data_IF_598038044453
#
_entry.id   IF_598038044453
#
_cell.length_a   1.000
_cell.length_b   1.000
_cell.length_c   1.000
_cell.angle_alpha   90.00
_cell.angle_beta   90.00
_cell.angle_gamma   90.00
#
_symmetry.space_group_name_H-M   'P 1'
#
loop_
_entity.id
_entity.type
_entity.pdbx_description
1 polymer ?
#
# COMPACT_ATOMS: atom_id res chain seq x y z
N UNK A 1 -19.84 -13.90 57.19
CA UNK A 1 -20.65 -13.33 55.89
C UNK A 1 -18.88 -12.88 55.27
N UNK A 2 -18.91 -13.91 54.24
CA UNK A 2 -17.95 -13.83 52.91
C UNK A 2 -18.60 -13.42 51.46
N UNK A 3 -18.35 -12.68 50.94
CA UNK A 3 -19.22 -12.80 49.51
C UNK A 3 -17.90 -12.94 48.58
N UNK A 4 -17.93 -13.41 48.14
CA UNK A 4 -16.53 -13.82 47.07
C UNK A 4 -17.14 -13.75 45.40
N UNK A 5 -17.33 -12.54 45.12
CA UNK A 5 -17.16 -12.02 43.52
C UNK A 5 -16.38 -12.47 42.93
N UNK A 6 -16.74 -13.75 42.01
CA UNK A 6 -16.55 -14.32 40.93
C UNK A 6 -16.34 -13.34 39.69
N UNK A 7 -15.36 -12.30 38.96
CA UNK A 7 -14.97 -11.82 38.23
C UNK A 7 -15.03 -13.00 36.89
N UNK A 8 -15.79 -13.35 36.30
CA UNK A 8 -15.90 -14.09 35.11
C UNK A 8 -15.31 -13.47 33.81
N UNK A 9 -13.84 -12.71 33.30
CA UNK A 9 -13.56 -11.97 32.49
C UNK A 9 -13.82 -13.15 30.77
N UNK A 10 -15.03 -12.96 30.24
CA UNK A 10 -15.06 -13.34 29.00
C UNK A 10 -14.34 -12.95 28.05
N UNK A 11 -13.15 -13.29 28.05
CA UNK A 11 -12.17 -12.84 26.62
C UNK A 11 -12.64 -13.78 25.01
N UNK A 12 -13.83 -13.16 24.42
CA UNK A 12 -14.16 -13.38 23.16
C UNK A 12 -13.08 -13.66 22.52
N UNK A 13 -12.93 -13.96 22.25
CA UNK A 13 -12.27 -14.68 21.14
C UNK A 13 -12.61 -14.61 19.49
N UNK A 14 -12.87 -13.29 19.35
CA UNK A 14 -13.17 -13.05 17.56
C UNK A 14 -11.61 -13.43 16.72
N UNK A 15 -12.47 -14.97 16.21
CA UNK A 15 -11.36 -15.23 15.39
C UNK A 15 -11.69 -14.87 13.97
N UNK A 16 -11.23 -13.57 13.81
CA UNK A 16 -11.21 -13.36 12.29
C UNK A 16 -10.33 -14.50 11.51
N UNK A 17 -11.38 -15.55 11.14
CA UNK A 17 -10.86 -16.17 9.76
C UNK A 17 -10.02 -15.10 8.69
N UNK A 18 -8.94 -14.83 8.35
CA UNK A 18 -8.19 -14.43 7.15
C UNK A 18 -7.99 -15.37 6.12
N UNK A 19 -8.60 -15.25 5.08
CA UNK A 19 -8.26 -16.42 3.68
C UNK A 19 -6.55 -15.58 3.59
N UNK A 20 -6.18 -16.74 2.91
CA UNK A 20 -4.66 -16.33 2.32
C UNK A 20 -4.80 -15.72 1.08
N UNK A 21 -4.09 -14.36 0.98
CA UNK A 21 -4.58 -14.01 -0.17
C UNK A 21 -4.38 -14.47 -1.77
N UNK A 22 -5.43 -14.16 -2.41
CA UNK A 22 -4.89 -14.98 -3.81
C UNK A 22 -5.42 -13.75 -4.78
N UNK A 23 -5.15 -13.96 -5.88
CA UNK A 23 -3.95 -13.02 -7.08
C UNK A 23 -5.75 -12.25 -6.84
N UNK A 24 -7.09 -12.76 -7.04
CA UNK A 24 -8.23 -12.41 -7.54
C UNK A 24 -8.48 -11.06 -6.28
N UNK A 25 -8.33 -11.43 -5.37
CA UNK A 25 -8.53 -10.47 -3.86
C UNK A 25 -7.58 -9.01 -3.52
N UNK A 26 -6.28 -9.31 -4.09
CA UNK A 26 -5.14 -8.78 -4.10
C UNK A 26 -4.68 -8.69 -2.68
N UNK A 27 -4.32 -7.53 -2.05
CA UNK A 27 -3.17 -7.17 -0.76
C UNK A 27 -4.10 -6.68 0.06
N UNK A 28 -5.72 -6.46 -0.21
CA UNK A 28 -6.33 -6.13 0.93
C UNK A 28 -6.91 -7.30 2.01
N UNK A 29 -6.79 -7.34 3.27
CA UNK A 29 -7.09 -8.03 4.46
C UNK A 29 -8.44 -8.26 4.50
N UNK A 30 -9.06 -9.29 4.01
CA UNK A 30 -11.01 -9.50 3.74
C UNK A 30 -11.27 -9.89 5.21
N UNK A 31 -12.12 -9.76 5.62
CA UNK A 31 -12.97 -10.17 6.68
C UNK A 31 -14.11 -11.03 5.49
N UNK A 32 -14.60 -12.43 6.07
CA UNK A 32 -15.80 -13.48 5.45
C UNK A 32 -17.05 -13.43 6.10
N UNK A 33 -16.85 -13.14 7.09
CA UNK A 33 -17.86 -12.91 8.31
C UNK A 33 -18.89 -11.46 8.13
N UNK A 34 -19.73 -11.66 6.80
CA UNK A 34 -20.61 -10.16 6.60
C UNK A 34 -21.27 -10.03 8.26
N UNK A 35 -22.00 -10.62 8.70
CA UNK A 35 -22.59 -9.98 10.22
C UNK A 35 -21.84 -9.43 11.08
N UNK A 36 -20.55 -10.47 11.51
CA UNK A 36 -19.58 -10.49 11.95
C UNK A 36 -18.81 -8.30 12.00
N UNK A 37 -18.77 -8.50 10.26
CA UNK A 37 -18.30 -7.18 9.57
C UNK A 37 -19.54 -5.76 9.67
N UNK A 38 -20.71 -6.00 9.85
CA UNK A 38 -21.63 -5.30 10.21
C UNK A 38 -21.68 -4.63 11.59
N UNK A 39 -21.28 -5.72 12.78
CA UNK A 39 -20.26 -5.32 13.95
C UNK A 39 -19.17 -4.76 14.38
N UNK A 40 -18.49 -4.31 13.33
CA UNK A 40 -17.34 -4.05 13.58
C UNK A 40 -17.65 -2.68 12.87
N UNK A 41 -18.47 -2.56 11.75
CA UNK A 41 -18.23 -1.77 11.28
C UNK A 41 -19.53 -0.54 12.08
N UNK A 42 -20.11 -0.63 13.28
CA UNK A 42 -20.54 -0.03 14.05
C UNK A 42 -20.05 0.80 15.19
N UNK A 43 -19.00 -0.38 15.64
CA UNK A 43 -18.33 -0.25 16.56
C UNK A 43 -16.64 0.36 16.38
N UNK A 44 -16.57 0.59 15.29
CA UNK A 44 -15.14 1.27 14.60
C UNK A 44 -16.03 2.72 14.14
N UNK A 45 -16.83 2.78 13.65
CA UNK A 45 -18.03 3.85 12.68
C UNK A 45 -17.57 3.84 11.45
N UNK A 46 -16.99 3.00 10.77
CA UNK A 46 -16.27 2.83 9.47
C UNK A 46 -17.19 2.11 8.43
N UNK A 47 -17.82 2.69 7.06
CA UNK A 47 -18.15 1.52 6.18
C UNK A 47 -17.75 0.21 5.86
N UNK A 48 -18.73 -0.13 5.44
CA UNK A 48 -18.07 -1.56 5.18
C UNK A 48 -17.97 -0.96 3.56
N UNK A 49 -16.68 -2.05 2.76
CA UNK A 49 -15.79 -2.25 1.71
C UNK A 49 -16.88 -3.61 1.40
N UNK A 50 -17.42 -3.66 0.65
CA UNK A 50 -17.86 -5.04 0.43
C UNK A 50 -17.55 -5.52 -1.25
N UNK A 51 -16.86 -6.66 -1.37
CA UNK A 51 -16.57 -6.63 -2.72
C UNK A 51 -17.04 -8.21 -3.16
N UNK A 52 -17.54 -8.44 -4.14
CA UNK A 52 -18.32 -9.09 -5.11
C UNK A 52 -17.49 -9.95 -5.41
N UNK A 53 -16.77 -10.66 -5.67
CA UNK A 53 -15.58 -11.40 -6.90
C UNK A 53 -15.93 -13.13 -6.71
N UNK A 54 -15.77 -13.37 -8.02
CA UNK A 54 -15.71 -14.50 -7.76
C UNK A 54 -14.45 -15.41 -8.01
N UNK A 55 -14.02 -16.57 -7.01
CA UNK A 55 -12.89 -16.58 -6.43
C UNK A 55 -12.72 -18.44 -6.11
N UNK A 56 -12.25 -19.30 -6.94
CA UNK A 56 -11.07 -18.76 -7.91
C UNK A 56 -11.77 -17.87 -8.90
N UNK A 57 -11.06 -16.58 -9.56
CA UNK A 57 -12.20 -16.44 -10.76
C UNK A 57 -11.17 -16.13 -12.21
N UNK A 58 -12.16 -15.93 -12.93
CA UNK A 58 -11.91 -15.64 -14.39
C UNK A 58 -10.69 -14.44 -14.54
N UNK A 59 -10.32 -14.14 -16.11
CA UNK A 59 -9.07 -13.27 -16.19
C UNK A 59 -9.04 -11.76 -15.34
N UNK A 60 -10.20 -11.68 -15.93
CA UNK A 60 -10.74 -10.07 -14.86
C UNK A 60 -10.82 -9.74 -13.60
N UNK A 61 -11.33 -10.82 -12.63
CA UNK A 61 -10.98 -10.76 -11.04
C UNK A 61 -9.58 -10.87 -10.83
N UNK A 62 -8.57 -11.65 -11.70
CA UNK A 62 -7.16 -11.92 -11.58
C UNK A 62 -6.75 -10.52 -11.24
N UNK A 63 -7.28 -9.58 -12.80
CA UNK A 63 -6.56 -8.40 -13.33
C UNK A 63 -7.07 -7.02 -12.02
N UNK A 64 -8.29 -7.34 -11.75
CA UNK A 64 -8.76 -6.22 -11.09
C UNK A 64 -7.96 -6.20 -9.78
N UNK A 65 -7.84 -7.56 -8.94
CA UNK A 65 -6.85 -7.84 -7.78
C UNK A 65 -5.77 -7.76 -7.93
N UNK A 66 -5.17 -8.10 -9.28
CA UNK A 66 -3.80 -7.41 -9.24
C UNK A 66 -3.07 -5.65 -9.58
N UNK A 67 -4.12 -5.49 -10.32
CA UNK A 67 -3.82 -4.10 -10.79
C UNK A 67 -4.52 -2.82 -9.43
N UNK A 68 -5.72 -3.31 -9.02
CA UNK A 68 -6.28 -2.29 -8.23
C UNK A 68 -6.59 -2.22 -7.17
N UNK A 69 -6.72 -3.94 -6.52
CA UNK A 69 -6.88 -4.44 -4.57
C UNK A 69 -5.45 -4.44 -4.22
N UNK A 70 -3.97 -4.44 -5.19
CA UNK A 70 -2.55 -4.67 -4.65
C UNK A 70 -1.94 -2.87 -5.18
N UNK A 71 -3.02 -2.40 -5.19
CA UNK A 71 -2.46 -0.92 -5.28
C UNK A 71 -2.43 -0.48 -3.90
N UNK A 72 -0.66 -0.51 -3.34
CA UNK A 72 -0.64 0.26 -1.97
C UNK A 72 -1.40 1.20 -1.51
N UNK A 73 -1.51 2.39 -2.18
CA UNK A 73 -2.26 3.77 -1.87
C UNK A 73 -3.45 3.42 -1.51
N UNK A 74 -4.37 2.36 -2.37
CA UNK A 74 -5.53 2.09 -2.13
C UNK A 74 -5.63 0.95 -0.92
N UNK A 75 -5.19 0.09 -0.56
CA UNK A 75 -4.77 -1.11 -0.04
C UNK A 75 -4.80 -0.09 1.89
N UNK A 76 -4.06 0.82 1.87
CA UNK A 76 -4.02 1.59 2.96
C UNK A 76 -4.87 2.45 3.76
N UNK A 77 -5.41 2.78 2.41
CA UNK A 77 -7.51 3.29 2.45
C UNK A 77 -8.34 2.68 2.93
N UNK A 78 -7.97 1.67 2.08
CA UNK A 78 -8.93 0.50 2.16
C UNK A 78 -9.14 -0.34 3.74
N UNK A 79 -8.17 -0.43 4.34
CA UNK A 79 -8.10 -1.27 5.22
C UNK A 79 -8.12 0.39 6.63
N UNK A 80 -8.11 1.21 6.32
CA UNK A 80 -7.92 2.22 7.68
C UNK A 80 -9.29 2.86 7.52
N UNK A 81 -9.58 3.19 6.19
CA UNK A 81 -11.49 3.77 6.25
C UNK A 81 -12.76 3.03 6.57
N UNK A 82 -12.43 1.72 5.78
CA UNK A 82 -13.48 0.52 5.96
C UNK A 82 -13.16 -0.62 6.53
N UNK A 83 -14.52 -1.02 6.85
CA UNK A 83 -14.37 -2.82 6.94
C UNK A 83 -14.22 -3.99 5.85
N UNK A 84 -13.15 -3.85 5.07
CA UNK A 84 -13.37 -4.53 4.10
C UNK A 84 -13.83 -6.23 4.22
N UNK A 85 -14.75 -6.43 3.48
CA UNK A 85 -15.42 -7.99 3.33
C UNK A 85 -15.41 -8.45 2.21
N UNK A 86 -15.07 -9.56 2.04
CA UNK A 86 -15.43 -10.25 0.68
C UNK A 86 -16.29 -11.16 0.34
N UNK A 87 -17.17 -11.09 -0.44
CA UNK A 87 -18.03 -12.01 -0.83
C UNK A 87 -17.70 -12.96 -1.95
N UNK A 88 -17.84 -13.99 -1.87
CA UNK A 88 -17.89 -15.05 -3.52
C UNK A 88 -18.57 -15.11 -3.94
N UNK A 89 -18.67 -14.66 -4.92
CA UNK A 89 -19.90 -14.40 -6.22
C UNK A 89 -20.32 -15.92 -6.68
N UNK A 90 -19.50 -16.88 -6.64
CA UNK A 90 -19.58 -18.18 -6.93
C UNK A 90 -19.78 -19.64 -6.37
N UNK A 91 -20.32 -19.08 -4.91
CA UNK A 91 -20.34 -20.72 -4.09
C UNK A 91 -21.83 -20.17 -2.87
N UNK A 92 -22.26 -21.31 -2.88
CA UNK A 92 -23.73 -21.41 -1.76
C UNK A 92 -23.41 -20.48 -0.71
N UNK A 93 -24.56 -21.39 0.42
CA UNK A 93 -24.33 -20.69 1.40
C UNK A 93 -24.98 -19.31 2.01
N UNK A 94 -24.35 -18.90 2.66
CA UNK A 94 -24.06 -17.43 3.33
C UNK A 94 -24.00 -16.50 2.42
N UNK A 95 -22.80 -16.55 1.40
CA UNK A 95 -22.42 -16.16 0.09
C UNK A 95 -23.59 -15.59 -0.63
N UNK A 96 -24.56 -16.78 -0.85
CA UNK A 96 -25.67 -17.10 -1.27
C UNK A 96 -27.24 -16.17 -1.12
N UNK A 97 -27.00 -15.99 0.21
CA UNK A 97 -28.01 -15.34 0.48
C UNK A 97 -28.04 -13.62 0.57
N UNK A 98 -26.39 -13.10 1.10
CA UNK A 98 -25.67 -11.84 0.85
C UNK A 98 -26.34 -11.49 -0.72
N UNK A 99 -25.46 -12.28 -1.67
CA UNK A 99 -26.14 -11.80 -3.05
C UNK A 99 -27.26 -11.89 -3.36
N UNK A 100 -28.58 -12.64 -2.61
CA UNK A 100 -29.91 -12.58 -3.15
C UNK A 100 -30.21 -11.13 -2.22
N UNK A 101 -29.75 -10.68 -0.83
CA UNK A 101 -29.85 -9.35 0.11
C UNK A 101 -29.68 -8.50 -0.73
N UNK A 102 -28.32 -8.47 -2.05
CA UNK A 102 -28.00 -7.32 -2.44
C UNK A 102 -28.48 -7.23 -4.10
N UNK A 103 -29.17 -8.18 -4.45
CA UNK A 103 -29.69 -8.52 -5.85
C UNK A 103 -28.55 -8.58 -6.63
N UNK A 104 -27.72 -9.06 -6.45
CA UNK A 104 -26.06 -9.39 -7.15
C UNK A 104 -26.23 -10.77 -7.84
N UNK A 105 -25.87 -10.57 -9.24
CA UNK A 105 -25.85 -11.99 -9.71
C UNK A 105 -24.47 -12.59 -9.60
N UNK A 106 -24.51 -13.88 -9.31
CA UNK A 106 -23.78 -14.73 -9.34
C UNK A 106 -22.85 -15.07 -10.46
N UNK A 107 -21.60 -15.56 -10.25
CA UNK A 107 -20.67 -15.39 -11.65
C UNK A 107 -20.72 -14.34 -12.40
N UNK A 108 -20.72 -13.60 -11.66
CA UNK A 108 -20.50 -12.03 -12.58
C UNK A 108 -19.43 -11.54 -12.47
N UNK A 109 -18.77 -10.48 -12.70
CA UNK A 109 -17.48 -9.68 -12.78
C UNK A 109 -17.46 -8.76 -11.48
N UNK A 110 -16.54 -8.37 -11.30
CA UNK A 110 -16.29 -7.83 -10.28
C UNK A 110 -16.82 -6.51 -9.46
N UNK A 111 -18.00 -6.41 -8.32
CA UNK A 111 -18.47 -5.41 -8.05
C UNK A 111 -18.11 -4.78 -6.27
N UNK A 112 -18.02 -3.63 -6.42
CA UNK A 112 -17.48 -2.94 -4.85
C UNK A 112 -19.15 -2.38 -4.48
N UNK A 113 -19.40 -2.34 -3.14
CA UNK A 113 -20.46 -1.63 -2.55
C UNK A 113 -20.18 -1.31 -1.36
N UNK A 114 -20.30 0.06 -1.28
CA UNK A 114 -20.39 0.67 0.12
C UNK A 114 -21.34 0.66 1.18
N UNK A 115 -21.06 -0.08 2.30
CA UNK A 115 -22.80 -0.20 3.38
C UNK A 115 -22.41 1.25 4.73
N UNK A 116 -23.49 1.36 4.98
CA UNK A 116 -23.50 1.79 6.85
C UNK A 116 -23.60 0.41 7.04
N UNK A 117 -23.38 0.73 9.30
CA UNK A 117 -23.37 -0.53 9.07
C UNK A 117 -24.37 -1.39 9.52
N UNK A 118 -25.87 -1.18 9.07
CA UNK A 118 -27.03 -1.59 9.24
C UNK A 118 -27.30 -2.31 7.89
N UNK A 119 -26.07 -2.02 6.96
CA UNK A 119 -26.08 -2.93 5.59
C UNK A 119 -26.36 -2.27 4.55
N UNK A 120 -27.08 -1.34 4.96
CA UNK A 120 -27.83 -0.38 3.55
C UNK A 120 -26.20 0.87 2.39
N UNK A 121 -27.01 0.67 1.45
CA UNK A 121 -25.79 0.68 0.39
C UNK A 121 -25.72 3.20 1.08
N UNK A 122 -24.55 3.36 1.25
CA UNK A 122 -24.41 4.61 1.38
C UNK A 122 -24.15 5.53 0.23
N UNK A 123 -24.14 4.62 -1.34
CA UNK A 123 -24.11 4.93 -2.60
C UNK A 123 -24.79 4.55 -3.19
N UNK A 124 -25.25 4.76 -4.37
CA UNK A 124 -25.91 3.78 -5.73
C UNK A 124 -25.37 2.97 -6.05
N UNK A 125 -25.59 1.85 -5.79
CA UNK A 125 -24.56 0.53 -6.76
C UNK A 125 -24.04 1.02 -8.31
N UNK A 126 -22.89 0.80 -8.75
CA UNK A 126 -22.09 0.83 -9.69
C UNK A 126 -21.24 -0.12 -10.48
N UNK A 127 -21.46 -0.04 -11.83
CA UNK A 127 -21.11 -1.56 -12.62
C UNK A 127 -19.74 -0.76 -13.14
N UNK A 128 -18.73 -1.88 -13.49
CA UNK A 128 -17.80 -1.79 -14.40
C UNK A 128 -16.77 -0.69 -13.64
N UNK A 129 -16.38 -0.85 -12.39
CA UNK A 129 -15.32 0.25 -11.73
C UNK A 129 -14.37 -0.94 -11.56
N UNK A 130 -13.85 -1.08 -11.92
CA UNK A 130 -12.37 -1.94 -12.25
C UNK A 130 -10.82 -1.25 -12.32
N UNK A 131 -11.08 0.47 -12.29
CA UNK A 131 -9.63 0.70 -12.32
C UNK A 131 -9.65 2.13 -10.81
N UNK A 132 -8.65 2.29 -10.40
CA UNK A 132 -8.41 2.87 -9.59
C UNK A 132 -8.55 4.05 -9.37
N UNK A 133 -8.47 5.05 -10.24
CA UNK A 133 -8.82 6.25 -9.97
C UNK A 133 -10.58 6.27 -9.86
N UNK A 134 -10.95 5.65 -10.35
CA UNK A 134 -12.93 5.66 -10.56
C UNK A 134 -13.35 4.71 -8.82
N UNK A 135 -12.44 3.95 -8.67
CA UNK A 135 -12.66 3.15 -7.56
C UNK A 135 -12.37 3.96 -6.29
N UNK A 136 -11.51 4.77 -6.29
CA UNK A 136 -10.93 5.76 -4.94
C UNK A 136 -12.02 7.00 -5.44
N UNK A 137 -12.35 7.21 -6.47
CA UNK A 137 -13.61 8.49 -6.56
C UNK A 137 -15.00 8.09 -5.53
N UNK A 138 -15.44 6.75 -5.92
CA UNK A 138 -16.72 5.76 -5.10
C UNK A 138 -16.47 5.58 -3.84
N UNK A 139 -15.02 5.27 -3.27
CA UNK A 139 -14.65 5.37 -1.13
C UNK A 139 -14.80 6.69 -1.46
N UNK A 140 -14.61 7.79 -1.85
CA UNK A 140 -14.36 9.39 -1.31
C UNK A 140 -15.85 9.91 -1.07
N UNK A 141 -16.69 9.55 -2.27
CA UNK A 141 -17.87 9.27 -2.13
C UNK A 141 -18.99 8.77 -1.16
N UNK A 142 -18.01 7.73 -0.78
CA UNK A 142 -19.20 6.87 0.01
C UNK A 142 -18.30 7.21 1.71
N UNK A 143 -17.32 7.88 2.18
CA UNK A 143 -17.05 8.82 2.95
C UNK A 143 -17.75 10.12 3.48
N UNK A 144 -17.35 10.70 2.43
CA UNK A 144 -18.56 11.77 2.49
C UNK A 144 -20.05 11.43 2.81
N UNK A 145 -20.85 10.10 1.76
CA UNK A 145 -21.91 10.12 2.24
C UNK A 145 -22.03 9.28 3.84
N UNK A 146 -21.14 8.68 4.47
CA UNK A 146 -21.00 8.46 5.84
C UNK A 146 -20.99 9.59 7.22
N UNK A 147 -20.27 10.61 6.39
CA UNK A 147 -20.20 11.95 6.75
C UNK A 147 -19.07 12.11 7.70
N UNK A 148 -17.91 11.35 7.47
CA UNK A 148 -16.43 10.80 7.23
C UNK A 148 -15.35 11.85 6.36
N UNK A 149 -14.73 12.45 7.24
CA UNK A 149 -13.41 13.29 6.63
C UNK A 149 -12.47 12.37 5.49
N UNK A 150 -12.48 13.01 4.05
CA UNK A 150 -12.06 12.52 3.33
C UNK A 150 -10.38 12.65 3.34
N UNK A 151 -10.04 11.16 3.56
CA UNK A 151 -8.72 11.58 3.55
C UNK A 151 -7.77 12.19 2.61
N UNK A 152 -6.66 12.90 2.63
CA UNK A 152 -5.68 13.76 1.51
C UNK A 152 -5.29 12.69 0.68
N UNK A 153 -4.54 11.30 1.44
CA UNK A 153 -3.87 10.25 0.62
C UNK A 153 -4.96 9.59 -0.53
N UNK A 154 -6.57 9.85 -0.27
CA UNK A 154 -7.64 9.11 -1.32
C UNK A 154 -7.59 10.13 -2.06
N UNK A 155 -8.09 11.34 -1.81
CA UNK A 155 -7.93 12.26 -2.64
C UNK A 155 -6.88 12.84 -3.63
N UNK A 156 -5.85 12.41 -3.27
CA UNK A 156 -4.51 12.41 -3.90
C UNK A 156 -4.93 11.85 -5.35
N UNK A 157 -5.15 10.10 -5.04
CA UNK A 157 -5.73 9.16 -6.15
C UNK A 157 -6.93 9.44 -6.96
N UNK A 158 -8.11 10.24 -6.40
CA UNK A 158 -9.27 11.24 -6.85
C UNK A 158 -8.38 11.53 -8.16
N UNK A 159 -7.66 12.59 -7.37
CA UNK A 159 -7.24 14.09 -8.24
C UNK A 159 -6.62 13.86 -9.19
N UNK A 160 -6.06 12.58 -9.40
CA UNK A 160 -5.26 11.83 -10.27
C UNK A 160 -3.97 12.80 -10.25
N UNK A 161 -3.80 13.50 -9.13
CA UNK A 161 -2.48 13.60 -9.03
C UNK A 161 -1.27 12.60 -8.67
N UNK A 162 -0.35 12.84 -9.37
CA UNK A 162 0.88 11.73 -9.02
C UNK A 162 1.54 12.11 -7.73
N UNK A 163 1.37 10.95 -7.23
CA UNK A 163 2.01 10.83 -5.44
C UNK A 163 3.32 12.16 -5.71
N UNK A 164 2.92 13.42 -4.85
CA UNK A 164 4.55 14.06 -5.14
C UNK A 164 5.94 13.69 -5.23
N UNK A 165 6.41 13.06 -6.02
CA UNK A 165 7.84 12.56 -5.85
C UNK A 165 8.69 13.86 -5.74
N UNK A 166 9.02 14.04 -4.23
CA UNK A 166 9.90 15.02 -3.83
C UNK A 166 11.18 14.38 -4.13
N UNK A 167 11.99 15.25 -4.93
CA UNK A 167 13.24 14.52 -5.07
C UNK A 167 14.80 15.14 -3.98
N UNK A 168 15.63 14.34 -3.87
CA UNK A 168 17.01 14.38 -3.04
C UNK A 168 18.20 13.50 -3.54
N UNK A 169 19.17 14.13 -3.50
CA UNK A 169 20.06 13.84 -4.23
C UNK A 169 20.97 13.25 -2.92
N UNK A 170 21.69 11.98 -2.53
CA UNK A 170 22.61 12.19 -1.39
C UNK A 170 23.80 11.87 -1.85
N UNK A 171 24.64 12.67 -1.57
CA UNK A 171 26.22 11.96 -2.12
C UNK A 171 26.50 11.19 -0.45
N UNK A 172 27.18 10.44 -0.97
CA UNK A 172 27.81 9.34 0.13
C UNK A 172 29.03 8.29 -0.11
N UNK A 173 29.58 7.93 0.82
CA UNK A 173 30.99 6.83 0.21
C UNK A 173 30.78 5.40 -0.28
N UNK A 174 29.17 5.04 -0.14
CA UNK A 174 28.77 3.56 -1.00
C UNK A 174 27.38 4.10 -1.42
N UNK A 175 27.03 4.25 -2.30
CA UNK A 175 25.54 4.05 -2.74
C UNK A 175 24.37 2.68 -2.49
N UNK A 176 25.23 1.87 -2.68
CA UNK A 176 24.05 0.35 -2.15
C UNK A 176 24.31 0.78 -0.28
N UNK A 177 25.44 0.75 0.32
CA UNK A 177 24.36 1.55 1.85
C UNK A 177 23.24 2.37 1.82
N UNK A 178 23.58 3.33 0.95
CA UNK A 178 21.92 4.36 0.43
C UNK A 178 20.94 3.62 0.19
N UNK A 179 21.24 3.24 -1.05
CA UNK A 179 19.68 2.13 -1.59
C UNK A 179 18.94 2.00 -0.15
N UNK A 180 20.31 0.78 0.48
CA UNK A 180 19.54 -0.08 1.31
C UNK A 180 18.88 0.73 2.54
N UNK A 181 20.14 1.78 2.84
CA UNK A 181 19.28 2.19 4.38
C UNK A 181 17.95 3.53 3.83
N UNK A 182 18.18 4.20 2.99
CA UNK A 182 16.54 5.38 2.36
C UNK A 182 15.80 4.74 2.42
N UNK A 183 16.05 3.53 1.13
CA UNK A 183 14.90 2.79 0.93
C UNK A 183 14.23 2.11 2.19
N UNK A 184 15.05 1.56 3.20
CA UNK A 184 14.09 1.23 4.57
C UNK A 184 13.11 2.56 4.84
N UNK A 185 13.44 3.72 4.45
CA UNK A 185 12.49 4.70 5.31
C UNK A 185 11.11 4.37 4.97
N UNK A 186 10.06 4.42 5.74
CA UNK A 186 8.67 4.80 5.54
C UNK A 186 8.60 6.57 4.88
N UNK A 187 7.69 6.71 3.62
CA UNK A 187 7.66 7.77 2.56
C UNK A 187 8.75 7.77 1.51
N UNK A 188 9.80 6.95 1.77
CA UNK A 188 10.62 7.14 0.17
C UNK A 188 9.90 5.90 -0.59
N UNK A 189 9.91 6.18 -1.87
CA UNK A 189 8.95 5.57 -2.71
C UNK A 189 10.01 4.91 -3.70
N UNK A 190 11.60 5.20 -4.31
CA UNK A 190 12.32 5.00 -4.83
C UNK A 190 14.02 5.17 -4.18
N UNK A 191 14.44 4.60 -4.95
CA UNK A 191 15.92 4.83 -4.94
C UNK A 191 16.69 4.57 -5.77
N UNK A 192 17.93 5.41 -6.50
CA UNK A 192 18.49 4.69 -7.89
C UNK A 192 20.25 5.17 -7.43
N UNK A 193 21.25 4.23 -7.05
CA UNK A 193 22.59 4.43 -7.10
C UNK A 193 22.76 4.96 -8.52
N UNK A 194 23.73 5.94 -8.48
CA UNK A 194 24.40 7.21 -9.60
C UNK A 194 25.41 7.79 -9.07
N UNK A 195 26.17 8.16 -9.93
CA UNK A 195 27.77 9.32 -9.86
C UNK A 195 26.66 11.11 -9.93
N UNK A 196 27.32 11.80 -9.18
CA UNK A 196 27.25 13.18 -9.62
C UNK A 196 27.89 14.28 -8.58
N UNK A 197 28.45 15.32 -9.25
CA UNK A 197 29.47 16.07 -9.03
C UNK A 197 30.95 14.96 -8.26
N UNK A 198 31.68 14.23 -9.05
CA UNK A 198 32.47 13.76 -9.42
C UNK A 198 32.11 12.33 -7.37
N UNK A 199 30.90 12.22 -7.17
CA UNK A 199 30.74 11.62 -6.33
C UNK A 199 29.46 10.02 -6.20
N UNK A 200 29.80 8.62 -5.82
CA UNK A 200 28.74 7.96 -5.73
C UNK A 200 27.17 9.36 -5.19
N UNK A 201 26.33 8.79 -5.23
CA UNK A 201 24.97 9.36 -4.91
C UNK A 201 23.91 8.14 -4.68
N UNK A 202 23.17 8.54 -4.09
CA UNK A 202 21.77 8.01 -4.31
C UNK A 202 20.52 8.70 -4.30
N UNK A 203 20.17 8.71 -5.25
CA UNK A 203 18.68 9.48 -5.55
C UNK A 203 17.90 8.93 -5.13
N UNK A 204 17.05 9.89 -4.56
CA UNK A 204 15.33 9.21 -3.64
C UNK A 204 14.38 10.15 -3.62
N UNK A 205 13.37 8.89 -4.25
CA UNK A 205 11.89 10.58 -4.18
C UNK A 205 11.08 9.81 -3.29
N UNK A 206 10.51 10.50 -3.15
CA UNK A 206 9.97 10.51 -1.89
C UNK A 206 8.58 10.68 -1.58
N UNK A 207 7.51 10.53 -0.90
CA UNK A 207 6.18 11.70 -0.91
C UNK A 207 6.51 12.50 0.92
N UNK A 208 6.33 13.39 0.47
CA UNK A 208 6.41 14.44 1.19
C UNK A 208 5.19 14.75 2.37
N UNK A 209 4.32 14.17 2.03
CA UNK A 209 3.30 14.35 2.67
C UNK A 209 3.55 13.00 4.33
N UNK A 210 4.33 11.87 3.86
CA UNK A 210 4.64 11.00 4.69
C UNK A 210 6.30 11.49 5.60
N UNK A 211 7.35 12.12 4.67
CA UNK A 211 8.16 12.29 5.71
C UNK A 211 9.25 13.77 4.83
N UNK A 212 9.29 14.47 5.09
CA UNK A 212 9.88 15.81 4.92
C UNK A 212 10.78 15.60 4.82
N UNK A 213 11.01 16.79 3.79
CA UNK A 213 12.66 16.65 3.12
C UNK A 213 13.75 17.03 4.35
N UNK A 214 13.39 17.64 5.40
CA UNK A 214 14.42 17.55 6.57
C UNK A 214 14.49 16.54 7.71
N UNK A 215 13.42 16.09 7.70
CA UNK A 215 13.05 14.91 8.56
C UNK A 215 13.89 13.71 7.52
N UNK A 216 14.13 13.70 5.99
CA UNK A 216 14.88 12.62 5.35
C UNK A 216 16.30 12.59 4.86
N UNK A 217 16.83 14.37 5.25
CA UNK A 217 18.05 14.38 5.41
C UNK A 217 18.62 13.99 7.06
N UNK A 218 17.77 14.42 8.23
CA UNK A 218 18.12 13.95 9.44
C UNK A 218 18.61 12.32 9.30
N UNK A 219 17.53 11.85 8.88
CA UNK A 219 17.78 10.36 8.70
C UNK A 219 18.59 9.74 7.84
N UNK A 220 19.00 10.16 6.53
CA UNK A 220 20.49 10.17 6.07
C UNK A 220 21.74 10.43 6.40
N UNK A 221 21.52 11.75 6.84
CA UNK A 221 22.56 12.11 7.93
C UNK A 221 23.03 11.38 9.07
N UNK A 222 22.10 10.69 10.24
CA UNK A 222 22.14 9.29 10.94
C UNK A 222 22.88 8.14 10.66
N UNK A 223 22.10 8.04 8.69
CA UNK A 223 22.63 6.87 8.76
C UNK A 223 23.93 7.32 8.37
N UNK A 224 24.93 8.03 7.94
CA UNK A 224 26.37 8.49 7.73
C UNK A 224 26.03 8.06 5.87
N UNK A 225 24.59 8.63 5.31
CA UNK A 225 24.45 8.93 4.05
C UNK A 225 24.03 9.82 3.38
N UNK A 226 24.87 11.04 3.79
CA UNK A 226 24.31 12.52 3.52
C UNK A 226 25.68 13.37 3.77
N UNK A 227 26.65 12.99 3.03
CA UNK A 227 28.16 13.97 3.21
C UNK A 227 27.80 15.14 2.72
N UNK A 228 26.96 15.41 1.38
CA UNK A 228 26.69 16.43 0.69
C UNK A 228 25.01 16.16 0.19
N UNK A 229 24.42 16.99 0.29
CA UNK A 229 22.72 16.92 -0.13
C UNK A 229 22.60 18.01 -1.66
N UNK A 230 21.97 17.38 -2.11
CA UNK A 230 21.55 18.34 -3.69
C UNK A 230 19.88 18.02 -3.37
N UNK A 231 18.90 19.23 -3.75
CA UNK A 231 18.00 19.44 -4.01
C UNK A 231 17.27 20.16 -5.32
N UNK A 232 16.53 19.55 -5.59
CA UNK A 232 16.05 20.45 -7.31
C UNK A 232 16.18 21.81 -6.79
N UNK A 233 16.06 23.14 -8.48
CA UNK A 233 16.60 24.48 -8.16
C UNK A 233 15.13 24.81 -7.68
N UNK A 234 14.15 24.22 -8.16
CA UNK A 234 12.82 24.88 -7.21
C UNK A 234 12.66 24.77 -5.88
N UNK A 235 12.90 23.58 -5.50
CA UNK A 235 12.70 23.21 -4.10
C UNK A 235 13.84 23.64 -3.05
N UNK A 236 14.71 23.92 -3.25
CA UNK A 236 15.84 25.05 -2.39
C UNK A 236 15.11 25.69 -1.48
N UNK A 237 14.22 26.94 -2.37
CA UNK A 237 13.40 28.11 -0.98
C UNK A 237 13.20 27.63 -0.55
N UNK A 238 12.16 26.38 -0.73
CA UNK A 238 11.14 25.72 0.63
C UNK A 238 11.53 24.86 1.21
N UNK A 239 12.76 24.60 1.39
CA UNK A 239 13.67 23.96 2.23
C UNK A 239 14.64 24.88 2.81
N UNK A 240 14.68 26.03 3.54
CA UNK A 240 15.87 26.59 4.18
C UNK A 240 16.48 26.14 5.48
N UNK A 241 16.00 25.03 5.87
CA UNK A 241 16.79 24.38 7.19
C UNK A 241 17.50 23.23 6.66
N UNK A 242 17.33 23.21 5.07
CA UNK A 242 18.21 22.11 4.81
C UNK A 242 19.43 22.68 4.03
N UNK A 243 20.88 22.30 4.28
CA UNK A 243 21.90 22.79 3.61
C UNK A 243 22.31 22.08 2.49
N UNK A 244 21.86 23.12 1.02
CA UNK A 244 21.74 21.79 0.18
C UNK A 244 22.70 22.61 -0.98
N UNK A 245 23.10 21.78 -2.31
CA UNK A 245 23.09 22.93 -3.34
C UNK A 245 22.19 21.94 -4.47
N UNK A 246 21.93 23.14 -5.70
CA UNK A 246 21.01 22.61 -6.41
C UNK A 246 21.66 21.24 -7.16
N UNK A 247 20.62 20.05 -7.51
CA UNK A 247 20.25 19.51 -8.26
C UNK A 247 20.51 19.69 -10.31
N UNK A 248 21.34 19.26 -11.01
CA UNK A 248 21.04 19.52 -12.17
C UNK A 248 20.96 17.66 -12.62
N UNK A 249 19.33 17.49 -13.55
CA UNK A 249 19.47 15.80 -13.67
C UNK A 249 20.29 15.71 -14.92
N UNK A 250 21.08 16.38 -16.16
CA UNK A 250 21.42 16.29 -17.18
C UNK A 250 22.82 15.47 -16.85
N UNK A 251 23.31 16.04 -15.52
CA UNK A 251 24.87 16.17 -15.13
C UNK A 251 24.74 15.10 -13.89
N UNK A 252 23.70 13.75 -13.95
CA UNK A 252 23.88 13.11 -13.55
C UNK A 252 23.89 11.69 -13.89
N UNK A 253 24.77 10.53 -13.51
CA UNK A 253 25.10 9.55 -14.34
C UNK A 253 24.37 7.96 -13.17
N UNK A 254 23.17 7.47 -13.80
CA UNK A 254 22.81 6.44 -13.55
C UNK A 254 24.44 5.21 -13.19
N UNK A 255 24.36 4.55 -12.32
CA UNK A 255 25.01 3.76 -11.79
C UNK A 255 24.77 2.35 -12.63
N UNK A 256 25.57 1.32 -13.29
CA UNK A 256 25.69 0.24 -14.10
C UNK A 256 24.57 -0.87 -13.66
N UNK A 257 23.97 -1.38 -14.11
CA UNK A 257 22.72 -2.11 -13.88
C UNK A 257 23.25 -3.06 -12.79
N UNK A 258 24.41 -3.69 -12.54
CA UNK A 258 25.01 -4.44 -11.81
C UNK A 258 25.33 -3.74 -9.91
N UNK A 259 25.02 -2.63 -10.32
CA UNK A 259 25.25 -1.65 -9.22
C UNK A 259 23.86 -1.28 -8.55
N UNK A 260 23.20 -1.47 -9.04
CA UNK A 260 21.12 -1.61 -8.62
C UNK A 260 21.06 -2.31 -7.89
N UNK A 261 20.41 -2.01 -6.48
CA UNK A 261 19.72 -2.81 -5.95
C UNK A 261 20.46 -4.13 -5.55
N UNK A 262 22.11 -3.87 -5.16
CA UNK A 262 23.09 -4.98 -4.69
C UNK A 262 21.97 -5.80 -3.86
N UNK A 263 21.49 -5.44 -2.67
CA UNK A 263 21.16 -6.09 -1.85
C UNK A 263 20.15 -7.78 -2.37
N UNK A 264 19.83 -7.62 -3.53
CA UNK A 264 18.91 -8.35 -4.03
C UNK A 264 20.00 -9.34 -4.84
N UNK A 265 21.27 -9.15 -5.33
CA UNK A 265 22.22 -10.23 -5.61
C UNK A 265 22.65 -11.25 -5.10
N UNK A 266 22.64 -12.65 -5.76
CA UNK A 266 22.40 -13.50 -4.90
C UNK A 266 20.97 -14.10 -4.04
N UNK A 267 20.40 -13.42 -4.11
CA UNK A 267 18.78 -13.80 -3.35
C UNK A 267 18.12 -14.26 -4.49
N UNK A 268 17.06 -15.26 -4.02
CA UNK A 268 15.57 -15.61 -5.15
C UNK A 268 15.24 -14.29 -5.66
N UNK A 269 15.02 -13.23 -5.09
CA UNK A 269 14.66 -11.91 -5.38
C UNK A 269 15.10 -11.20 -6.79
N UNK A 270 16.10 -11.72 -7.17
CA UNK A 270 17.49 -11.00 -8.18
C UNK A 270 16.11 -11.85 -9.41
N UNK A 271 16.01 -12.96 -9.22
CA UNK A 271 14.75 -13.03 -10.94
C UNK A 271 13.90 -12.90 -11.21
N UNK A 272 13.04 -12.16 -9.72
CA UNK A 272 11.76 -11.54 -10.32
C UNK A 272 11.53 -10.21 -10.50
N UNK A 273 10.41 -10.00 -11.40
CA UNK A 273 10.13 -9.12 -12.02
C UNK A 273 9.58 -8.13 -10.83
N UNK A 274 10.20 -7.43 -10.60
CA UNK A 274 9.81 -6.21 -9.02
C UNK A 274 9.82 -5.18 -9.73
N UNK A 275 8.51 -4.19 -9.60
CA UNK A 275 8.18 -2.36 -9.97
C UNK A 275 9.38 -1.86 -8.83
N UNK A 276 9.45 -0.97 -9.80
CA UNK A 276 10.90 0.20 -8.86
C UNK A 276 10.83 0.76 -7.06
N UNK A 277 9.44 0.67 -6.38
CA UNK A 277 8.95 1.03 -5.35
C UNK A 277 9.57 -0.76 -4.72
N UNK A 278 8.91 -2.13 -5.26
CA UNK A 278 8.98 -3.04 -4.65
C UNK A 278 10.30 -3.50 -4.42
N UNK A 279 11.06 -2.82 -5.80
CA UNK A 279 12.57 -3.21 -5.48
C UNK A 279 13.63 -2.76 -4.46
N UNK A 280 13.10 -1.34 -4.29
CA UNK A 280 13.84 -0.46 -3.83
C UNK A 280 13.18 -0.98 -1.73
N UNK A 281 12.18 -1.17 -1.67
CA UNK A 281 11.79 -2.24 -0.07
C UNK A 281 12.14 -3.44 -0.29
N UNK A 282 12.75 -4.55 -0.95
CA UNK A 282 13.23 -5.73 -0.96
C UNK A 282 14.46 -5.37 -0.81
N UNK A 283 15.31 -4.45 -1.57
CA UNK A 283 16.74 -4.27 -1.71
C UNK A 283 16.98 -3.92 0.15
N UNK A 284 15.93 -3.06 0.48
CA UNK A 284 16.19 -2.61 1.97
C UNK A 284 15.98 -4.02 2.72
N UNK A 285 15.40 -4.66 2.66
CA UNK A 285 15.29 -5.49 3.87
C UNK A 285 15.84 -7.05 3.37
N UNK A 286 15.54 -7.34 2.46
CA UNK A 286 16.09 -8.50 2.18
C UNK A 286 17.12 -9.42 3.12
N UNK A 287 18.13 -8.35 2.68
CA UNK A 287 19.22 -9.27 3.72
C UNK A 287 19.22 -8.95 5.77
N UNK A 288 18.57 -8.27 5.94
CA UNK A 288 18.52 -8.12 7.45
C UNK A 288 16.69 -8.73 7.85
N UNK A 289 15.68 -8.31 7.12
CA UNK A 289 14.71 -9.24 7.12
C UNK A 289 13.88 -9.37 6.43
N UNK A 290 13.84 -10.72 5.31
CA UNK A 290 13.34 -11.32 4.54
C UNK A 290 12.35 -11.30 4.65
N UNK A 291 11.20 -11.93 5.44
CA UNK A 291 9.54 -11.35 5.77
C UNK A 291 9.15 -10.17 5.20
N UNK A 292 9.78 -9.43 5.80
CA UNK A 292 9.63 -7.61 5.64
C UNK A 292 9.30 -7.48 4.18
N UNK A 293 10.74 -7.88 3.58
CA UNK A 293 10.87 -8.09 2.43
C UNK A 293 10.03 -8.86 1.29
N UNK A 294 9.50 -9.86 1.49
CA UNK A 294 8.37 -10.75 0.92
C UNK A 294 6.96 -10.02 1.07
N UNK A 295 6.97 -9.36 2.14
CA UNK A 295 5.61 -8.27 2.06
C UNK A 295 5.09 -6.88 1.67
N UNK A 296 6.60 -6.62 0.45
CA UNK A 296 6.23 -5.55 -0.54
C UNK A 296 5.78 -6.47 -1.54
N UNK A 297 6.10 -7.76 -1.92
CA UNK A 297 6.02 -8.67 -3.22
C UNK A 297 4.07 -8.65 -3.22
N UNK A 298 3.73 -8.94 -4.53
CA UNK A 298 2.41 -9.92 -4.87
C UNK A 298 2.57 -11.11 -4.28
N UNK A 299 1.42 -11.52 -4.37
CA UNK A 299 1.45 -13.39 -4.02
C UNK A 299 1.42 -14.07 -5.15
N UNK A 300 1.44 -13.80 -6.85
CA UNK A 300 2.35 -14.37 -7.67
C UNK A 300 3.97 -13.79 -7.56
N UNK A 301 4.49 -13.13 -7.17
CA UNK A 301 5.44 -12.70 -7.09
C UNK A 301 6.42 -13.39 -5.95
N UNK A 302 5.56 -13.84 -4.79
CA UNK A 302 5.77 -15.23 -3.64
C UNK A 302 5.88 -16.44 -4.17
N UNK A 303 4.61 -16.47 -4.86
CA UNK A 303 4.43 -17.97 -5.34
C UNK A 303 5.76 -18.66 -6.11
N UNK A 304 6.46 -17.49 -6.96
CA UNK A 304 7.16 -17.51 -8.10
C UNK A 304 8.40 -18.21 -6.93
N UNK A 305 8.84 -17.77 -6.11
CA UNK A 305 9.72 -17.98 -4.93
C UNK A 305 9.46 -19.57 -4.56
N UNK A 306 8.39 -20.22 -4.32
CA UNK A 306 8.14 -21.65 -3.89
C UNK A 306 7.72 -21.34 -2.56
N UNK A 307 6.82 -20.14 -1.78
CA UNK A 307 6.55 -19.90 -0.80
C UNK A 307 5.24 -19.99 -1.01
#
# INVERSE_FOLDING_TARGET
MKVAILFITLLGLLAACSVRASIETGAVEWQRDFDAALVDAEASGKPVFLLFQEVPGCAGCQQFGKEVLSDPRLVVVIEREFVPVLVRNNVGGKEREILKRYNEPAWNFQVVRFLDAQGKDLIARKDRVWETVPLAMRMQAALEAAGRPVPEDLAGIVSGKPTPDAEVVFAMYCFWTGEAKLGALEGVTTTEAGFYDGREVTRVKYDPSIISTEALVDKAKQFKCADKVYLPKSDLAGNPAVTAEAFAAKDYRVAPRSDQKKQLSGTPLQSVQLSPEQATKANAWIRRNPEKALSYLSAEQRSALGQ
#
